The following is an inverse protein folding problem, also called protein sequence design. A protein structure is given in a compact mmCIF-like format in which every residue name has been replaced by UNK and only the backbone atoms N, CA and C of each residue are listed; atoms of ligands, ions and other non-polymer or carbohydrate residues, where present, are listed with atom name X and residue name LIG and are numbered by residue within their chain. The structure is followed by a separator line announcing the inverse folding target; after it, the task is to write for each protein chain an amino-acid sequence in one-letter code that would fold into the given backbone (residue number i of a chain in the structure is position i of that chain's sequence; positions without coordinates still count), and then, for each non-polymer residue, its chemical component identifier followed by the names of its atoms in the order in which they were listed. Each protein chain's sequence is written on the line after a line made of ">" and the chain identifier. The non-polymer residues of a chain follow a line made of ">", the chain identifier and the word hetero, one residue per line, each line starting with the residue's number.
data_IF_726669898933
#
_entry.id   IF_726669898933
#
_cell.length_a   1.000
_cell.length_b   1.000
_cell.length_c   1.000
_cell.angle_alpha   90.00
_cell.angle_beta   90.00
_cell.angle_gamma   90.00
#
_symmetry.space_group_name_H-M   'P 1'
#
loop_
_entity.id
_entity.type
_entity.pdbx_description
1 polymer ?
#
# COMPACT_ATOMS: atom_id res chain seq x y z
N UNK A 1 12.37 30.03 7.15
CA UNK A 1 13.26 30.00 6.50
C UNK A 1 12.87 28.94 5.45
N UNK A 2 11.80 28.98 4.17
CA UNK A 2 10.88 27.40 4.05
C UNK A 2 11.87 27.10 2.89
N UNK A 3 12.49 26.36 2.55
CA UNK A 3 13.05 25.32 1.94
C UNK A 3 12.17 25.01 0.84
N UNK A 4 12.18 25.90 -0.34
CA UNK A 4 11.11 25.83 -1.70
C UNK A 4 11.76 24.25 -2.19
N UNK A 5 11.41 23.22 -2.23
CA UNK A 5 10.97 22.21 -2.82
C UNK A 5 10.73 22.80 -3.88
N UNK A 6 11.66 22.47 -5.20
CA UNK A 6 11.41 22.47 -6.44
C UNK A 6 9.92 22.37 -7.38
N UNK A 7 8.80 22.60 -6.43
CA UNK A 7 7.67 21.96 -6.79
C UNK A 7 6.61 22.81 -7.75
N UNK A 8 6.16 22.35 -8.81
CA UNK A 8 5.70 22.96 -10.25
C UNK A 8 4.67 23.33 -9.30
N UNK A 9 4.08 24.86 -9.51
CA UNK A 9 3.29 25.40 -9.04
C UNK A 9 2.17 25.57 -10.15
N UNK A 10 0.31 24.63 -10.07
CA UNK A 10 -0.32 25.19 -11.08
C UNK A 10 -1.45 25.68 -10.58
N UNK A 11 -2.25 26.78 -11.48
CA UNK A 11 -3.01 27.46 -11.57
C UNK A 11 -4.51 26.51 -10.71
N UNK A 12 -5.59 26.93 -10.65
CA UNK A 12 -6.70 25.81 -10.66
C UNK A 12 -7.42 25.59 -11.46
N UNK A 13 -7.29 25.93 -12.70
CA UNK A 13 -7.80 25.79 -14.14
C UNK A 13 -6.26 24.58 -14.25
N UNK A 14 -5.28 25.07 -14.14
CA UNK A 14 -4.36 23.72 -14.88
C UNK A 14 -4.83 22.45 -13.98
N UNK A 15 -4.79 22.57 -12.93
CA UNK A 15 -5.32 21.62 -11.90
C UNK A 15 -6.69 20.96 -12.06
N UNK A 16 -7.95 21.47 -12.49
CA UNK A 16 -8.91 21.09 -12.60
C UNK A 16 -8.29 20.61 -14.14
N UNK A 17 -7.92 20.61 -15.31
CA UNK A 17 -7.59 20.00 -16.53
C UNK A 17 -7.11 19.21 -16.29
N UNK A 18 -6.05 18.78 -15.18
CA UNK A 18 -5.15 17.51 -14.78
C UNK A 18 -5.97 17.07 -14.42
N UNK A 19 -7.22 16.72 -13.49
CA UNK A 19 -7.78 15.84 -12.57
C UNK A 19 -9.33 15.63 -13.29
N UNK A 20 -9.61 15.95 -14.90
CA UNK A 20 -10.49 16.24 -15.48
C UNK A 20 -11.91 16.78 -14.65
N UNK A 21 -11.94 17.13 -13.46
CA UNK A 21 -12.86 17.93 -12.89
C UNK A 21 -13.15 19.46 -13.07
N UNK A 22 -13.75 19.63 -12.60
CA UNK A 22 -14.46 21.13 -12.21
C UNK A 22 -13.64 22.30 -11.45
N UNK A 23 -13.34 23.17 -11.54
CA UNK A 23 -12.62 24.14 -10.83
C UNK A 23 -13.01 24.31 -9.27
N UNK A 24 -14.52 24.28 -9.30
CA UNK A 24 -15.21 24.56 -8.23
C UNK A 24 -14.80 22.88 -7.34
N UNK A 25 -14.97 21.84 -7.85
CA UNK A 25 -14.30 20.43 -7.37
C UNK A 25 -13.26 20.49 -6.64
N UNK A 26 -12.58 21.40 -7.64
CA UNK A 26 -10.70 21.30 -7.09
C UNK A 26 -10.83 22.44 -6.09
N UNK A 27 -11.74 23.11 -6.28
CA UNK A 27 -11.56 24.63 -4.83
C UNK A 27 -12.46 23.74 -3.63
N UNK A 28 -13.38 22.70 -3.64
CA UNK A 28 -13.44 22.00 -2.43
C UNK A 28 -12.43 20.85 -2.38
N UNK A 29 -11.54 20.44 -3.39
CA UNK A 29 -10.47 19.59 -2.76
C UNK A 29 -9.66 20.36 -1.57
N UNK A 30 -8.90 21.39 -2.14
CA UNK A 30 -8.04 22.25 -1.34
C UNK A 30 -8.90 22.33 0.30
N UNK A 31 -10.30 22.67 0.15
CA UNK A 31 -10.80 23.11 1.30
C UNK A 31 -10.58 21.96 2.21
N UNK A 32 -11.10 20.59 1.88
CA UNK A 32 -11.06 20.01 2.59
C UNK A 32 -9.06 19.07 2.94
N UNK A 33 -8.25 20.01 2.62
CA UNK A 33 -6.87 19.65 2.81
C UNK A 33 -6.35 18.32 1.93
N UNK A 34 -6.97 18.01 0.51
CA UNK A 34 -6.88 17.13 0.21
C UNK A 34 -5.95 17.17 -1.36
N UNK A 35 -5.22 18.60 -1.40
CA UNK A 35 -4.22 19.27 -1.94
C UNK A 35 -3.55 20.15 -1.73
N UNK A 36 -2.61 20.50 -1.56
CA UNK A 36 -1.18 20.91 -1.24
C UNK A 36 -1.79 22.73 -1.38
N UNK A 37 -1.61 23.33 -1.08
CA UNK A 37 -1.49 24.84 -1.72
C UNK A 37 -0.79 25.78 -0.98
N UNK A 38 -0.02 26.53 -1.80
CA UNK A 38 0.71 27.91 -1.28
C UNK A 38 0.22 29.06 -1.75
N UNK A 39 0.11 30.14 -1.00
CA UNK A 39 -0.22 31.17 -1.46
C UNK A 39 0.74 32.51 -1.85
N UNK A 40 0.27 32.93 -3.17
CA UNK A 40 1.23 34.00 -3.34
C UNK A 40 1.24 34.99 -3.37
N UNK A 41 1.44 36.29 -2.80
CA UNK A 41 1.39 38.18 -2.46
C UNK A 41 -0.41 37.71 -1.71
N UNK A 42 -1.44 38.67 -1.80
CA UNK A 42 -2.29 38.62 -1.43
C UNK A 42 -3.39 37.75 -1.51
N UNK A 43 -3.65 37.63 -3.04
CA UNK A 43 -4.83 36.71 -2.93
C UNK A 43 -4.77 35.51 -4.14
N UNK A 44 -3.49 34.90 -4.68
CA UNK A 44 -3.65 34.09 -5.92
C UNK A 44 -3.43 32.67 -4.77
N UNK A 45 -3.95 31.61 -4.79
CA UNK A 45 -3.82 30.21 -4.33
C UNK A 45 -3.08 29.23 -5.27
N UNK A 46 -2.17 28.96 -5.94
CA UNK A 46 -1.21 27.89 -6.16
C UNK A 46 -0.78 26.55 -6.09
N UNK A 47 -1.30 25.70 -6.67
CA UNK A 47 -1.61 24.15 -5.92
C UNK A 47 -0.75 23.48 -6.62
N UNK A 48 0.08 22.66 -5.72
CA UNK A 48 1.18 22.29 -5.71
C UNK A 48 0.79 20.87 -6.66
N UNK A 49 1.72 20.63 -7.96
CA UNK A 49 1.18 19.81 -8.98
C UNK A 49 1.14 18.08 -8.12
N UNK A 50 2.86 18.00 -7.49
CA UNK A 50 3.07 16.63 -6.85
C UNK A 50 1.23 16.62 -6.50
N UNK A 51 1.18 17.35 -5.42
CA UNK A 51 -0.43 16.99 -4.80
C UNK A 51 -1.30 16.44 -5.96
N UNK A 52 -1.80 16.96 -7.14
CA UNK A 52 -2.50 16.52 -7.59
C UNK A 52 -2.52 15.73 -8.02
N UNK A 53 -1.08 15.39 -8.61
CA UNK A 53 -0.76 13.82 -9.33
C UNK A 53 -1.10 13.12 -7.85
N UNK A 54 -0.47 12.88 -6.70
CA UNK A 54 -1.15 12.08 -5.71
C UNK A 54 -2.56 11.29 -5.44
N UNK A 55 -3.34 12.76 -5.98
CA UNK A 55 -4.69 13.05 -5.84
C UNK A 55 -5.25 11.80 -7.01
N UNK A 56 -4.52 12.42 -8.28
CA UNK A 56 -5.02 11.60 -9.42
C UNK A 56 -4.95 10.10 -8.95
N UNK A 57 -3.71 9.55 -8.38
CA UNK A 57 -3.54 8.63 -8.32
C UNK A 57 -4.12 7.67 -7.30
N UNK A 58 -4.68 8.52 -6.58
CA UNK A 58 -5.53 7.87 -5.46
C UNK A 58 -6.75 7.58 -5.82
N UNK A 59 -7.29 8.32 -6.45
CA UNK A 59 -8.94 8.50 -7.24
C UNK A 59 -9.13 8.23 -8.35
N UNK A 60 -8.40 7.26 -8.93
CA UNK A 60 -8.33 6.81 -10.26
C UNK A 60 -10.13 5.96 -10.61
N UNK A 61 -10.46 5.95 -11.11
CA UNK A 61 -12.04 5.78 -11.69
C UNK A 61 -12.12 3.84 -11.65
N UNK A 62 -11.80 3.32 -10.20
CA UNK A 62 -12.09 1.66 -10.52
C UNK A 62 -13.30 1.55 -9.46
N UNK A 63 -13.89 0.39 -10.52
CA UNK A 63 -15.30 0.29 -9.29
C UNK A 63 -15.27 -0.17 -8.03
N UNK A 64 -15.95 -0.62 -7.35
CA UNK A 64 -16.40 -0.71 -5.85
C UNK A 64 -15.38 -1.39 -5.40
N UNK A 65 -14.72 -1.22 -4.53
CA UNK A 65 -13.48 -1.55 -3.73
C UNK A 65 -13.63 -2.91 -3.33
N UNK A 66 -13.19 -4.22 -3.29
CA UNK A 66 -13.41 -5.40 -2.47
C UNK A 66 -13.40 -5.49 -1.05
N UNK A 67 -14.34 -6.24 -0.64
CA UNK A 67 -14.08 -6.13 1.40
C UNK A 67 -12.77 -6.98 1.15
N UNK A 68 -12.32 -6.55 2.65
CA UNK A 68 -10.90 -7.05 2.54
C UNK A 68 -11.04 -9.18 3.08
N UNK A 69 -11.78 -9.71 2.91
CA UNK A 69 -11.71 -10.99 2.62
C UNK A 69 -11.44 -11.19 1.11
N UNK A 70 -12.20 -10.50 0.24
CA UNK A 70 -12.13 -10.57 -0.93
C UNK A 70 -10.98 -9.79 -1.59
N UNK A 71 -10.38 -9.19 -1.41
CA UNK A 71 -9.41 -8.55 -1.65
C UNK A 71 -7.94 -9.39 -1.01
N UNK A 72 -7.88 -9.80 -0.25
CA UNK A 72 -7.08 -11.02 -0.02
C UNK A 72 -6.75 -12.13 -0.67
N UNK A 73 -8.20 -12.40 -1.42
CA UNK A 73 -8.08 -13.46 -1.53
C UNK A 73 -8.08 -13.66 -3.26
N UNK A 74 -8.13 -12.63 -4.16
CA UNK A 74 -7.58 -12.19 -4.90
C UNK A 74 -6.53 -12.10 -5.24
N UNK A 75 -5.55 -11.40 -4.50
CA UNK A 75 -4.07 -11.37 -4.12
C UNK A 75 -2.78 -12.57 -3.85
N UNK A 76 -3.86 -13.32 -3.61
CA UNK A 76 -3.42 -14.74 -2.58
C UNK A 76 -3.41 -15.34 -3.75
N UNK A 77 -4.89 -15.68 -4.36
CA UNK A 77 -5.08 -16.22 -5.58
C UNK A 77 -3.94 -16.19 -7.11
N UNK A 78 -3.59 -14.72 -6.80
CA UNK A 78 -2.26 -14.29 -8.09
C UNK A 78 -0.91 -14.83 -7.70
N UNK A 79 -1.25 -14.61 -6.48
CA UNK A 79 0.12 -15.57 -6.26
C UNK A 79 0.38 -16.94 -6.01
N UNK A 80 -0.30 -17.47 -6.22
CA UNK A 80 -0.25 -19.12 -6.30
C UNK A 80 -0.66 -19.65 -5.58
N UNK A 81 -1.82 -19.05 -4.22
CA UNK A 81 -1.88 -19.75 -3.01
C UNK A 81 -3.60 -19.95 -3.31
N UNK A 82 -3.96 -21.34 -2.66
CA UNK A 82 -5.23 -21.98 -2.51
C UNK A 82 -5.84 -20.84 -1.42
N UNK A 83 -6.98 -20.67 -1.86
CA UNK A 83 -7.87 -19.51 -0.73
C UNK A 83 -9.36 -20.72 -0.36
N UNK A 84 -9.31 -21.17 0.86
CA UNK A 84 -10.53 -21.06 1.72
C UNK A 84 -11.17 -20.65 2.68
N UNK A 85 -10.81 -19.27 2.86
CA UNK A 85 -12.02 -18.74 3.93
C UNK A 85 -12.92 -17.48 2.88
N UNK A 86 -12.84 -17.82 1.58
CA UNK A 86 -14.12 -17.59 0.53
C UNK A 86 -15.07 -18.70 0.08
N UNK A 87 -16.36 -18.46 0.09
CA UNK A 87 -17.11 -19.76 -0.82
C UNK A 87 -16.65 -19.67 -1.89
N UNK A 88 -17.92 -20.63 -2.64
CA UNK A 88 -16.93 -21.17 -4.19
C UNK A 88 -17.33 -19.87 -4.93
N UNK A 89 -18.52 -19.40 -4.69
CA UNK A 89 -19.36 -18.59 -5.60
C UNK A 89 -18.56 -16.96 -5.16
N UNK A 90 -18.25 -16.67 -4.68
CA UNK A 90 -17.02 -15.52 -4.25
C UNK A 90 -15.82 -15.82 -5.29
N UNK A 91 -15.75 -17.14 -4.84
CA UNK A 91 -13.69 -17.53 -5.76
C UNK A 91 -14.26 -17.32 -7.05
N UNK A 92 -15.15 -18.36 -7.94
CA UNK A 92 -15.54 -18.55 -8.68
C UNK A 92 -15.74 -16.88 -9.75
N UNK A 93 -16.14 -15.90 -9.27
CA UNK A 93 -16.59 -14.75 -9.25
C UNK A 93 -14.94 -14.03 -9.73
N UNK A 94 -13.90 -13.95 -8.41
CA UNK A 94 -12.64 -13.08 -8.21
C UNK A 94 -11.74 -14.03 -9.02
N UNK A 95 -12.01 -15.08 -9.84
CA UNK A 95 -11.05 -15.79 -10.93
C UNK A 95 -11.46 -15.40 -12.27
N UNK A 96 -13.09 -14.83 -12.40
CA UNK A 96 -13.43 -14.47 -13.38
C UNK A 96 -12.77 -12.99 -13.53
N UNK A 97 -12.66 -12.37 -12.80
CA UNK A 97 -12.54 -11.29 -12.51
C UNK A 97 -10.70 -10.79 -13.25
N UNK A 98 -9.61 -11.78 -12.40
CA UNK A 98 -8.28 -12.29 -12.80
C UNK A 98 -7.98 -12.08 -13.90
N UNK A 99 -8.84 -12.88 -14.73
CA UNK A 99 -8.93 -12.98 -16.13
C UNK A 99 -8.67 -11.80 -16.97
N UNK A 100 -9.18 -10.72 -16.75
CA UNK A 100 -9.38 -9.50 -17.55
C UNK A 100 -9.33 -8.57 -17.11
N UNK A 101 -8.80 -8.42 -15.64
CA UNK A 101 -8.63 -7.12 -14.58
C UNK A 101 -7.25 -6.39 -15.17
N UNK A 102 -6.39 -5.31 -15.10
CA UNK A 102 -5.38 -4.54 -15.11
C UNK A 102 -4.83 -4.58 -13.93
N UNK A 103 -3.58 -4.67 -13.96
CA UNK A 103 -3.00 -3.92 -12.28
C UNK A 103 -3.47 -3.29 -11.62
N UNK A 104 -3.86 -2.10 -12.22
CA UNK A 104 -4.73 -0.78 -11.60
C UNK A 104 -5.34 -0.73 -11.20
N UNK A 105 -6.63 -1.71 -11.85
CA UNK A 105 -7.99 -2.33 -11.52
C UNK A 105 -7.58 -2.89 -10.11
N UNK A 106 -6.77 -3.77 -10.25
CA UNK A 106 -6.60 -4.67 -9.26
C UNK A 106 -6.06 -3.93 -7.99
N UNK A 107 -5.26 -2.96 -7.86
CA UNK A 107 -4.74 -2.03 -6.75
C UNK A 107 -5.82 -1.08 -6.40
N UNK A 108 -6.87 -0.66 -7.00
CA UNK A 108 -7.85 -0.05 -7.07
C UNK A 108 -8.95 -0.76 -6.03
N UNK A 109 -8.84 -1.81 -6.34
CA UNK A 109 -10.58 -2.78 -5.88
C UNK A 109 -9.34 -3.42 -4.78
N UNK A 110 -8.35 -3.89 -4.47
CA UNK A 110 -7.99 -4.35 -3.73
C UNK A 110 -7.48 -3.25 -2.28
N UNK A 111 -7.88 -2.49 -2.46
CA UNK A 111 -7.26 -1.03 -1.53
C UNK A 111 -7.76 -1.15 0.05
N UNK A 112 -8.78 -1.76 -0.09
CA UNK A 112 -9.41 -1.66 1.41
C UNK A 112 -9.13 -2.89 1.83
N UNK A 113 -8.14 -3.74 1.41
CA UNK A 113 -7.78 -5.08 2.14
C UNK A 113 -6.96 -4.71 3.73
N UNK A 114 -6.37 -3.66 4.26
CA UNK A 114 -6.27 -3.34 5.25
C UNK A 114 -6.30 -1.71 5.84
N UNK A 115 -6.16 -1.71 6.75
CA UNK A 115 -5.82 -0.07 7.01
C UNK A 115 -4.84 0.47 7.33
N UNK A 116 -3.89 1.07 6.65
CA UNK A 116 -2.90 1.96 6.74
C UNK A 116 -2.65 2.69 7.62
N UNK A 117 -1.65 2.95 8.22
CA UNK A 117 -0.94 3.50 9.52
C UNK A 117 0.54 4.06 9.40
N UNK A 118 0.91 4.90 9.35
CA UNK A 118 2.31 5.34 9.25
C UNK A 118 2.52 5.99 10.72
N UNK A 119 3.87 5.09 11.29
CA UNK A 119 4.83 5.67 12.22
C UNK A 119 6.47 5.79 12.40
N UNK A 120 6.88 6.99 13.01
CA UNK A 120 8.13 6.97 13.37
C UNK A 120 8.57 5.86 14.56
N UNK A 121 9.46 5.09 14.51
CA UNK A 121 10.51 4.06 14.99
C UNK A 121 11.97 4.53 15.38
N UNK A 122 12.51 4.04 16.57
CA UNK A 122 14.14 4.99 16.74
C UNK A 122 14.41 3.39 15.85
N UNK A 123 15.41 3.55 15.23
CA UNK A 123 16.24 3.15 14.32
C UNK A 123 16.94 1.67 14.79
N UNK A 124 17.18 2.00 16.50
CA UNK A 124 17.79 0.77 16.98
C UNK A 124 16.70 -0.63 17.22
N UNK A 125 15.32 0.10 16.91
CA UNK A 125 14.56 -0.76 17.20
C UNK A 125 13.51 -1.77 15.85
N UNK A 126 13.91 -1.02 15.17
CA UNK A 126 13.44 -1.64 13.44
C UNK A 126 13.65 -2.80 13.88
N UNK A 127 14.72 -3.84 13.79
CA UNK A 127 15.34 -4.98 13.70
C UNK A 127 14.14 -6.09 14.46
N UNK A 128 14.11 -5.60 15.48
CA UNK A 128 13.19 -6.69 16.62
C UNK A 128 11.67 -6.18 16.40
N UNK A 129 11.09 -5.03 15.63
CA UNK A 129 9.67 -4.54 15.59
C UNK A 129 9.13 -4.93 14.03
N UNK A 130 10.21 -5.46 13.41
CA UNK A 130 10.24 -6.17 12.31
C UNK A 130 10.07 -7.95 12.53
N UNK A 131 10.21 -8.35 13.81
CA UNK A 131 10.04 -10.04 14.36
C UNK A 131 8.70 -9.92 14.78
N UNK A 132 7.69 -9.43 14.76
CA UNK A 132 6.35 -8.52 15.02
C UNK A 132 5.08 -8.61 14.29
N UNK A 133 6.00 -8.52 12.54
CA UNK A 133 4.90 -8.14 11.61
C UNK A 133 5.19 -9.38 10.23
N UNK A 134 4.05 -9.46 10.05
CA UNK A 134 3.96 -10.36 8.73
C UNK A 134 4.75 -9.03 7.58
N UNK A 135 5.93 -9.25 7.25
CA UNK A 135 6.84 -8.00 6.30
C UNK A 135 5.75 -8.32 5.07
N UNK A 136 6.40 -6.87 4.38
CA UNK A 136 5.34 -6.43 2.42
C UNK A 136 6.05 -5.83 2.04
N UNK A 137 5.46 -4.82 0.99
CA UNK A 137 6.40 -4.40 0.21
C UNK A 137 7.71 -5.14 -0.39
N UNK A 138 8.69 -4.04 -0.23
CA UNK A 138 10.18 -4.38 -0.70
C UNK A 138 11.15 -4.18 0.63
N UNK A 139 9.98 -4.43 1.89
CA UNK A 139 10.94 -5.15 3.09
C UNK A 139 11.79 -5.95 3.69
N UNK A 140 12.80 -5.07 4.02
CA UNK A 140 13.90 -7.07 4.62
C UNK A 140 14.37 -7.21 2.96
N UNK A 141 14.61 -8.72 2.27
CA UNK A 141 15.13 -8.89 1.04
C UNK A 141 13.93 -9.25 0.45
N UNK A 142 13.22 -8.84 0.79
CA UNK A 142 11.97 -8.67 -1.07
C UNK A 142 12.67 -7.25 -2.06
N UNK A 143 13.28 -6.65 -1.48
CA UNK A 143 13.84 -5.31 -2.14
C UNK A 143 14.28 -6.22 -3.57
N UNK A 144 14.49 -7.10 -3.78
CA UNK A 144 15.88 -7.50 -4.66
C UNK A 144 14.67 -8.40 -5.77
N UNK A 145 13.26 -8.74 -5.07
CA UNK A 145 12.50 -9.50 -6.31
C UNK A 145 11.56 -8.22 -6.96
N UNK A 146 11.68 -7.02 -6.49
CA UNK A 146 11.47 -5.65 -7.17
C UNK A 146 12.28 -4.72 -7.58
N UNK A 147 13.47 -5.38 -7.65
CA UNK A 147 14.47 -4.83 -8.50
C UNK A 147 14.64 -3.49 -7.63
N UNK A 148 14.27 -3.33 -6.39
CA UNK A 148 14.13 -2.15 -6.16
C UNK A 148 16.03 -1.81 -4.84
N UNK A 149 16.74 -0.49 -4.22
CA UNK A 149 17.67 -1.10 -3.40
C UNK A 149 16.28 -0.48 -2.08
N UNK A 150 17.30 -1.33 -1.35
CA UNK A 150 17.27 -1.47 -0.14
C UNK A 150 16.99 -0.63 0.92
N UNK A 151 15.69 -0.22 1.44
CA UNK A 151 15.54 0.94 2.53
C UNK A 151 15.77 0.23 4.25
N UNK A 152 15.82 1.32 5.17
CA UNK A 152 15.45 0.69 6.28
C UNK A 152 13.95 1.16 6.70
N UNK A 153 13.55 1.68 5.98
CA UNK A 153 11.56 1.51 6.02
C UNK A 153 10.97 0.08 6.07
N UNK A 154 10.25 0.16 7.59
CA UNK A 154 9.56 -1.06 7.78
C UNK A 154 7.93 -1.15 7.22
N UNK A 155 7.92 -2.00 6.11
CA UNK A 155 6.90 -1.92 6.07
C UNK A 155 5.59 -3.37 6.09
N UNK A 156 4.61 -3.72 7.11
CA UNK A 156 4.15 -4.72 7.47
C UNK A 156 2.88 -4.74 7.89
N UNK A 157 2.26 -5.95 8.18
CA UNK A 157 0.63 -6.70 8.42
C UNK A 157 0.44 -6.56 9.66
N UNK A 158 -0.35 -6.42 10.28
CA UNK A 158 -0.38 -6.37 11.56
C UNK A 158 -1.90 -6.84 12.32
N UNK A 159 -2.47 -7.59 13.27
CA UNK A 159 -4.06 -7.43 13.61
C UNK A 159 -4.31 -6.21 14.54
N UNK A 160 -5.41 -5.91 13.99
CA UNK A 160 -6.03 -4.55 15.23
C UNK A 160 -5.53 -5.30 16.68
N UNK A 161 -5.62 -6.31 16.67
CA UNK A 161 -5.75 -6.49 18.80
C UNK A 161 -4.35 -6.50 19.10
N UNK A 162 -3.54 -6.41 18.29
CA UNK A 162 -1.72 -7.01 18.26
C UNK A 162 -1.37 -4.61 18.20
N UNK A 163 -2.10 -4.34 17.84
CA UNK A 163 -1.46 -2.75 17.11
C UNK A 163 -1.21 -1.69 18.37
N UNK A 164 -2.11 -1.74 19.44
CA UNK A 164 -1.67 -0.93 20.74
C UNK A 164 -0.26 -1.26 21.54
N UNK A 165 -0.36 -3.11 21.64
CA UNK A 165 0.77 -3.75 21.88
C UNK A 165 1.53 -3.12 21.69
N UNK A 166 2.11 -3.39 20.32
CA UNK A 166 3.16 -3.09 19.61
C UNK A 166 3.51 -1.38 19.62
N UNK A 167 2.32 -0.79 19.53
CA UNK A 167 2.70 0.89 20.08
C UNK A 167 3.64 0.71 21.35
N UNK A 168 2.59 0.35 21.93
CA UNK A 168 3.38 0.48 23.31
C UNK A 168 5.05 -0.10 23.59
N UNK A 169 4.88 -1.28 23.45
CA UNK A 169 6.03 -1.67 23.04
C UNK A 169 6.90 -1.05 22.17
N UNK A 170 7.02 -0.60 21.30
CA UNK A 170 7.99 0.29 20.48
C UNK A 170 8.28 1.34 20.48
N UNK A 171 7.43 1.88 20.75
CA UNK A 171 7.38 3.70 21.08
C UNK A 171 6.76 4.26 19.68
N UNK A 172 5.83 3.63 19.24
CA UNK A 172 5.77 4.27 17.75
C UNK A 172 5.23 5.32 17.87
N UNK A 173 5.67 6.56 17.10
CA UNK A 173 5.00 7.93 16.67
C UNK A 173 4.15 8.07 15.47
N UNK A 174 3.09 8.77 15.97
CA UNK A 174 2.40 8.92 14.32
C UNK A 174 2.35 10.34 14.24
N UNK A 175 1.50 10.94 13.18
CA UNK A 175 1.52 12.24 12.56
C UNK A 175 0.30 13.18 14.66
N UNK A 176 -0.34 12.26 15.31
CA UNK A 176 -1.17 13.02 16.29
C UNK A 176 -0.21 13.40 17.15
N UNK A 177 1.02 12.41 17.07
CA UNK A 177 2.32 12.92 18.14
C UNK A 177 3.20 14.00 17.98
N UNK A 178 2.96 14.69 16.96
CA UNK A 178 3.79 15.71 16.57
C UNK A 178 4.60 15.34 15.40
N UNK A 179 4.75 13.66 14.97
CA UNK A 179 5.56 13.37 14.01
C UNK A 179 5.23 14.52 12.45
N UNK A 180 6.77 14.72 12.07
CA UNK A 180 6.91 14.87 10.62
C UNK A 180 6.32 14.06 9.69
N UNK A 181 6.04 13.76 8.86
CA UNK A 181 5.47 12.92 7.95
C UNK A 181 7.23 12.59 7.35
N UNK A 182 8.04 13.64 7.16
CA UNK A 182 9.45 13.49 6.28
C UNK A 182 10.52 12.33 7.14
N UNK A 183 10.15 12.14 8.78
CA UNK A 183 10.49 10.68 9.23
C UNK A 183 10.03 9.85 9.54
N UNK A 184 9.02 9.67 9.04
CA UNK A 184 8.16 8.41 9.21
C UNK A 184 9.25 6.66 8.15
N UNK A 185 8.76 6.33 9.12
CA UNK A 185 9.98 4.62 8.60
C UNK A 185 9.54 3.71 8.72
N UNK A 186 8.35 3.76 9.67
CA UNK A 186 6.92 2.26 9.59
C UNK A 186 5.70 2.58 9.40
N UNK A 187 5.44 1.73 8.31
CA UNK A 187 3.96 1.65 7.53
C UNK A 187 3.66 0.54 8.04
N UNK A 188 2.27 0.55 8.63
CA UNK A 188 1.58 -0.78 9.36
C UNK A 188 0.02 -0.90 8.36
N UNK A 189 -0.15 -2.43 7.94
CA UNK A 189 -1.10 -2.23 7.42
C UNK A 189 -2.18 -3.37 8.38
N UNK A 190 -2.92 -2.95 9.23
CA UNK A 190 -4.13 -3.24 10.14
C UNK A 190 -4.77 -4.12 9.70
N UNK A 191 -5.26 -5.42 9.74
CA UNK A 191 -6.06 -6.30 9.43
C UNK A 191 -7.18 -6.08 10.78
N UNK A 192 -8.26 -6.03 10.32
CA UNK A 192 -9.28 -5.97 11.61
C UNK A 192 -10.07 -7.36 11.58
N UNK A 193 -10.20 -8.76 10.23
CA UNK A 193 -11.03 -9.58 10.14
C UNK A 193 -9.41 -10.69 10.48
N UNK A 194 -10.15 -11.05 11.73
CA UNK A 194 -9.48 -12.27 11.89
C UNK A 194 -9.06 -13.39 12.00
N UNK A 195 -10.02 -14.01 11.21
CA UNK A 195 -9.85 -14.88 9.92
C UNK A 195 -9.44 -14.88 8.65
N UNK A 196 -8.69 -13.96 8.34
CA UNK A 196 -7.73 -13.78 7.24
C UNK A 196 -6.78 -13.15 7.95
N UNK A 197 -6.66 -13.15 8.81
CA UNK A 197 -5.21 -12.85 9.43
C UNK A 197 -4.80 -14.17 10.09
N UNK A 198 -5.54 -15.28 10.33
CA UNK A 198 -5.28 -16.71 10.89
C UNK A 198 -4.95 -17.30 9.75
N UNK A 199 -5.30 -17.20 8.36
CA UNK A 199 -5.26 -17.73 7.53
C UNK A 199 -3.52 -16.90 6.99
N UNK A 200 -3.68 -16.11 6.91
CA UNK A 200 -2.25 -15.35 6.48
C UNK A 200 -1.08 -16.13 7.14
N UNK A 201 -1.01 -15.95 8.70
CA UNK A 201 -0.22 -16.44 9.62
C UNK A 201 0.00 -18.24 9.62
N UNK A 202 -1.15 -18.96 9.08
CA UNK A 202 -1.14 -20.45 8.28
C UNK A 202 -0.16 -20.36 7.40
N UNK A 203 -0.42 -19.85 6.44
CA UNK A 203 0.14 -20.28 4.96
C UNK A 203 1.49 -19.04 4.78
N UNK A 204 1.93 -18.32 5.73
CA UNK A 204 2.96 -17.82 5.58
C UNK A 204 4.07 -18.99 6.46
N UNK A 205 3.81 -19.31 7.52
CA UNK A 205 4.48 -20.57 8.44
C UNK A 205 4.77 -21.87 7.33
N UNK A 206 3.58 -22.60 6.70
CA UNK A 206 3.65 -23.34 5.96
C UNK A 206 4.90 -23.57 4.91
N UNK A 207 4.91 -22.53 4.22
CA UNK A 207 6.17 -22.29 3.22
C UNK A 207 7.56 -22.03 3.25
N UNK A 208 7.94 -21.53 4.71
CA UNK A 208 9.36 -21.47 5.68
C UNK A 208 9.75 -23.18 5.44
N UNK A 209 8.75 -24.25 5.47
CA UNK A 209 8.95 -25.88 5.77
C UNK A 209 9.70 -26.08 4.38
N UNK A 210 8.87 -25.57 2.97
CA UNK A 210 9.16 -26.04 2.14
C UNK A 210 10.81 -25.66 1.14
N UNK A 211 11.61 -24.40 1.60
CA UNK A 211 12.21 -24.28 0.55
C UNK A 211 13.52 -23.69 0.74
N UNK A 212 13.82 -23.89 2.31
CA UNK A 212 15.20 -23.89 3.02
C UNK A 212 15.75 -24.39 4.43
N UNK A 213 16.74 -24.78 4.65
CA UNK A 213 18.07 -25.40 5.57
C UNK A 213 17.89 -23.71 6.34
N UNK A 214 17.50 -23.55 7.49
CA UNK A 214 17.64 -23.68 8.72
C UNK A 214 18.61 -21.24 8.60
N UNK A 215 17.77 -20.82 8.17
CA UNK A 215 17.78 -19.44 8.50
C UNK A 215 16.40 -18.94 9.05
N UNK A 216 16.34 -18.30 10.20
CA UNK A 216 15.42 -17.55 10.56
C UNK A 216 14.24 -16.49 9.47
N UNK A 217 13.42 -17.51 8.93
CA UNK A 217 12.66 -17.19 7.64
C UNK A 217 11.69 -15.90 8.25
N UNK A 218 11.97 -14.88 7.72
CA UNK A 218 11.02 -13.85 8.29
C UNK A 218 9.63 -14.14 7.69
N UNK A 219 8.47 -14.10 8.47
CA UNK A 219 7.11 -14.82 7.67
C UNK A 219 6.69 -13.03 6.64
N UNK A 220 6.54 -13.06 5.19
CA UNK A 220 6.33 -12.19 4.16
C UNK A 220 5.03 -12.17 3.40
N UNK A 221 4.46 -11.63 3.41
CA UNK A 221 2.86 -11.63 2.91
C UNK A 221 3.48 -12.13 1.19
N UNK A 222 2.58 -12.80 0.72
CA UNK A 222 2.55 -13.23 -0.76
C UNK A 222 2.92 -12.13 -1.62
N UNK A 223 3.36 -12.52 -2.97
CA UNK A 223 4.07 -11.91 -4.23
C UNK A 223 3.39 -10.36 -4.11
N UNK A 224 2.03 -11.05 -4.34
CA UNK A 224 1.18 -9.83 -4.92
C UNK A 224 0.61 -8.84 -3.92
N UNK A 225 0.47 -9.29 -2.77
CA UNK A 225 0.55 -8.34 -1.65
C UNK A 225 1.36 -7.78 -1.58
N UNK A 226 2.53 -7.96 -1.73
CA UNK A 226 3.84 -6.75 -1.77
C UNK A 226 3.62 -5.73 -2.69
N UNK A 227 3.64 -6.34 -3.84
CA UNK A 227 2.98 -5.52 -5.29
C UNK A 227 1.86 -4.53 -5.05
N UNK A 228 0.91 -5.07 -4.30
CA UNK A 228 -0.31 -3.98 -4.16
C UNK A 228 0.32 -3.31 -3.08
N UNK A 229 0.87 -3.15 -2.49
CA UNK A 229 1.49 -2.37 -1.33
C UNK A 229 2.21 -1.43 -2.32
N UNK A 230 3.49 -1.93 -2.74
CA UNK A 230 4.17 -0.80 -3.27
C UNK A 230 3.45 0.25 -4.93
N UNK A 231 2.62 -0.84 -5.30
CA UNK A 231 1.70 0.29 -6.34
C UNK A 231 0.93 1.46 -6.21
N UNK A 232 0.69 1.06 -4.13
CA UNK A 232 0.29 2.44 -3.45
C UNK A 232 0.47 3.37 -3.13
N UNK A 233 1.98 2.94 -3.17
CA UNK A 233 3.17 4.09 -3.18
C UNK A 233 3.26 5.13 -3.48
N UNK A 234 3.74 6.49 -3.28
CA UNK A 234 4.16 8.15 -3.55
C UNK A 234 5.15 8.15 -4.44
N UNK A 235 6.23 6.92 -3.78
CA UNK A 235 7.12 7.15 -4.45
C UNK A 235 6.86 6.08 -5.92
N UNK A 236 7.53 6.94 -7.18
CA UNK A 236 7.20 6.69 -8.35
C UNK A 236 8.05 5.31 -8.88
N UNK A 237 9.49 4.83 -8.18
CA UNK A 237 10.02 3.25 -8.74
C UNK A 237 9.05 2.65 -7.67
N UNK A 238 8.66 2.44 -6.50
CA UNK A 238 7.73 1.88 -5.80
C UNK A 238 6.74 1.01 -6.64
N UNK A 239 6.18 2.81 -6.60
CA UNK A 239 4.53 2.32 -7.75
C UNK A 239 5.13 1.66 -8.84
N UNK A 240 5.90 1.78 -9.65
CA UNK A 240 6.21 1.44 -10.72
C UNK A 240 6.68 -0.18 -10.74
N UNK A 241 7.26 -0.54 -9.72
CA UNK A 241 7.92 -2.15 -9.78
C UNK A 241 6.41 -2.95 -9.03
N UNK A 242 5.79 -2.41 -8.39
CA UNK A 242 4.11 -3.02 -7.98
C UNK A 242 3.55 -3.52 -8.87
N UNK A 243 2.96 -2.02 -10.03
CA UNK A 243 2.23 -2.17 -11.10
C UNK A 243 3.26 -3.53 -11.82
N UNK A 244 4.35 -3.47 -12.12
CA UNK A 244 5.17 -4.33 -12.80
C UNK A 244 5.24 -5.90 -12.53
N UNK A 245 5.13 -5.78 -11.48
CA UNK A 245 5.15 -7.24 -10.92
C UNK A 245 3.51 -8.03 -10.71
N UNK A 246 2.61 -7.04 -10.56
CA UNK A 246 0.93 -7.22 -10.92
C UNK A 246 1.01 -7.80 -11.87
N UNK A 247 1.17 -6.72 -13.04
CA UNK A 247 1.09 -7.00 -14.84
C UNK A 247 1.47 -8.34 -14.95
N UNK A 248 2.48 -8.92 -14.44
CA UNK A 248 3.67 -9.85 -14.51
C UNK A 248 2.61 -11.37 -14.21
N UNK A 249 2.46 -11.14 -13.21
CA UNK A 249 1.53 -12.11 -12.41
C UNK A 249 0.30 -12.57 -13.10
N UNK A 250 -0.52 -11.67 -13.59
CA UNK A 250 -1.78 -11.76 -13.87
C UNK A 250 -1.87 -12.61 -15.50
N UNK A 251 -0.55 -11.88 -16.32
CA UNK A 251 -0.19 -12.49 -17.27
C UNK A 251 0.00 -14.13 -16.82
N UNK A 252 0.85 -14.37 -16.39
CA UNK A 252 1.45 -15.86 -15.83
C UNK A 252 -0.04 -16.61 -15.02
N UNK A 253 -0.74 -16.14 -14.63
CA UNK A 253 -2.37 -16.65 -14.02
C UNK A 253 -3.36 -16.75 -15.05
N UNK A 254 -3.57 -16.04 -16.62
CA UNK A 254 -3.88 -16.20 -17.61
C UNK A 254 -3.00 -17.17 -18.35
N UNK A 255 -1.89 -17.24 -18.21
CA UNK A 255 -1.24 -18.39 -18.94
C UNK A 255 -1.53 -20.18 -18.53
N UNK A 256 -1.94 -20.01 -16.98
CA UNK A 256 -2.00 -22.04 -16.28
C UNK A 256 -3.31 -22.21 -16.02
N UNK A 257 -4.80 -21.15 -16.96
CA UNK A 257 -5.97 -21.57 -16.10
C UNK A 257 -6.75 -21.41 -17.93
#
# INVERSE_FOLDING_TARGET
>A
MSIFVNDTLLTRAEAAAKLAVSTQRVSALYSNHLLTTYTFGSRKILISLDSVNRYKQQNSKSGRAYAPSSAFAALFMLSGYKVSWINRQQKYRIEAYLRSISQQELVSRSKNRAKTIEYWCRKSRLSELSNHLILSAATGNMHSQFQLTQTDKIEGYISSTKLEDLINKFHLKNKEDGVDGSIINVKLRVIEDSKVLDFVSQNVSSRINEDAQVTSAKSFMPIAVCAADLAESLDVRERQSGLNILSKLITEYNLTK
#
